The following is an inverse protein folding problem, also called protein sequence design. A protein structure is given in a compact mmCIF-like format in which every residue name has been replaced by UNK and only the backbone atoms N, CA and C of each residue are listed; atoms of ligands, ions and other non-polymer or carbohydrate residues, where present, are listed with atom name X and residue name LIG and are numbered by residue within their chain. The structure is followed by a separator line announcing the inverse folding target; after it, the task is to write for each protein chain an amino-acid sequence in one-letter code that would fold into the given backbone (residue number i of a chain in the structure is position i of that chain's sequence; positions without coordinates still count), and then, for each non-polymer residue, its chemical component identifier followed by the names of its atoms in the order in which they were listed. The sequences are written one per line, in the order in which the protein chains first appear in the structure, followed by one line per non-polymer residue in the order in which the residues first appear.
data_IF_160548033409
#
_entry.id   IF_160548033409
#
_cell.length_a   1.000
_cell.length_b   1.000
_cell.length_c   1.000
_cell.angle_alpha   90.00
_cell.angle_beta   90.00
_cell.angle_gamma   90.00
#
_symmetry.space_group_name_H-M   'P 1'
#
loop_
_entity.id
_entity.type
_entity.pdbx_description
1 polymer ?
#
# COMPACT_ATOMS: atom_id res chain seq x y z
N UNK A 1 -12.13 0.74 -7.39
CA UNK A 1 -11.07 0.08 -7.03
C UNK A 1 -11.29 -0.18 -5.42
N UNK A 2 -11.46 -0.89 -4.98
CA UNK A 2 -10.98 -0.75 -2.96
C UNK A 2 -10.02 -2.41 -3.21
N UNK A 3 -8.72 -1.72 -2.29
CA UNK A 3 -7.83 -2.92 -2.12
C UNK A 3 -7.59 -3.11 -0.38
N UNK A 4 -7.71 -4.54 -0.31
CA UNK A 4 -7.03 -4.79 1.01
C UNK A 4 -5.99 -5.52 1.10
N UNK A 5 -5.31 -4.59 2.16
CA UNK A 5 -3.83 -5.45 2.23
C UNK A 5 -3.21 -6.12 3.92
N UNK A 6 -3.11 -7.20 3.85
CA UNK A 6 -2.26 -7.34 4.75
C UNK A 6 -0.77 -6.86 5.27
N UNK A 7 -0.61 -6.23 6.71
CA UNK A 7 0.93 -5.69 6.60
C UNK A 7 1.47 -6.89 7.44
N UNK A 8 2.20 -7.60 7.09
CA UNK A 8 2.84 -8.59 8.60
C UNK A 8 4.07 -7.74 9.43
N UNK A 9 4.82 -6.93 8.62
CA UNK A 9 5.79 -5.90 9.11
C UNK A 9 5.48 -4.56 8.60
N UNK A 10 4.79 -3.70 9.74
CA UNK A 10 4.65 -1.99 9.78
C UNK A 10 6.16 -1.37 10.00
N UNK A 11 6.96 -2.03 10.59
CA UNK A 11 8.06 -1.22 10.81
C UNK A 11 9.05 -1.28 9.20
N UNK A 12 9.04 -2.56 8.88
CA UNK A 12 9.57 -2.76 7.28
C UNK A 12 9.41 -1.79 6.18
N UNK A 13 7.92 -1.13 6.37
CA UNK A 13 7.42 -0.51 5.64
C UNK A 13 7.36 1.29 6.18
N UNK A 14 7.56 1.28 6.93
CA UNK A 14 8.16 2.66 7.72
C UNK A 14 9.34 3.08 7.22
N UNK A 15 10.35 2.08 7.55
CA UNK A 15 11.90 2.02 6.91
C UNK A 15 11.68 2.33 5.65
N UNK A 16 10.82 1.81 4.69
CA UNK A 16 10.87 1.89 2.91
C UNK A 16 10.68 2.92 2.53
N UNK A 17 9.69 3.48 3.55
CA UNK A 17 8.73 5.11 3.31
C UNK A 17 10.17 6.13 3.48
N UNK A 18 10.91 6.15 4.54
CA UNK A 18 11.98 7.09 5.20
C UNK A 18 12.99 6.77 4.51
N UNK A 19 13.72 5.65 4.05
CA UNK A 19 14.41 5.10 2.72
C UNK A 19 14.27 6.04 1.91
N UNK A 20 13.38 5.52 1.44
CA UNK A 20 12.69 6.67 -0.02
C UNK A 20 12.33 8.10 -0.34
N UNK A 21 12.65 8.51 0.89
CA UNK A 21 12.43 9.79 1.14
C UNK A 21 13.49 10.53 1.50
N UNK A 22 14.79 10.03 2.04
CA UNK A 22 15.96 10.32 2.50
C UNK A 22 16.45 10.25 0.74
N UNK A 23 16.35 9.21 -0.36
CA UNK A 23 17.16 9.20 -1.72
C UNK A 23 16.20 10.61 -2.65
N UNK A 24 15.08 10.37 -2.31
CA UNK A 24 14.43 11.64 -3.16
C UNK A 24 15.05 13.41 -2.85
N UNK A 25 16.42 13.18 -4.15
CA UNK A 25 17.00 14.76 -3.89
C UNK A 25 16.96 16.07 -4.10
N UNK A 26 15.82 15.83 -4.91
CA UNK A 26 14.63 16.96 -5.09
C UNK A 26 13.61 17.58 -3.91
N UNK A 27 13.53 16.75 -2.98
CA UNK A 27 12.76 17.46 -2.17
C UNK A 27 13.10 18.35 -1.22
N UNK A 28 12.47 19.77 -1.10
CA UNK A 28 12.45 20.31 -0.30
C UNK A 28 13.06 20.07 1.35
N UNK A 29 13.73 20.45 2.07
CA UNK A 29 13.69 19.97 3.68
C UNK A 29 12.54 20.21 4.27
N UNK A 30 11.62 20.97 4.34
CA UNK A 30 10.42 21.31 5.61
C UNK A 30 9.38 20.05 4.49
N UNK A 31 9.42 20.23 3.45
CA UNK A 31 8.51 18.77 2.86
C UNK A 31 8.96 17.61 3.28
N UNK A 32 10.24 17.60 3.42
CA UNK A 32 10.82 16.15 4.01
C UNK A 32 10.74 15.85 5.23
N UNK A 33 10.48 16.90 6.31
CA UNK A 33 10.59 16.85 7.37
C UNK A 33 9.01 16.39 7.80
N UNK A 34 8.13 16.94 7.27
CA UNK A 34 6.63 16.67 6.99
C UNK A 34 6.24 15.29 6.41
N UNK A 35 7.01 14.69 5.41
CA UNK A 35 7.00 13.32 4.84
C UNK A 35 7.54 12.27 6.28
N UNK A 36 8.48 12.97 6.55
CA UNK A 36 9.62 11.87 7.56
C UNK A 36 8.48 11.78 8.59
N UNK A 37 7.76 13.15 9.35
CA UNK A 37 6.98 12.66 10.62
C UNK A 37 5.42 11.32 9.96
N UNK A 38 5.13 11.87 8.70
CA UNK A 38 4.03 11.98 8.63
C UNK A 38 3.88 10.02 8.49
N UNK A 39 5.41 9.30 7.53
CA UNK A 39 4.93 7.72 7.68
C UNK A 39 5.68 6.99 9.01
N UNK A 40 5.88 8.21 9.65
CA UNK A 40 6.27 7.81 10.99
C UNK A 40 5.01 7.65 12.43
N UNK A 41 4.31 8.44 11.72
CA UNK A 41 3.00 8.53 12.70
C UNK A 41 1.97 7.19 12.23
N UNK A 42 1.81 7.01 10.77
CA UNK A 42 1.16 6.56 10.59
C UNK A 42 1.73 5.04 9.51
N UNK A 43 1.89 4.11 9.72
CA UNK A 43 1.90 2.86 8.72
C UNK A 43 0.93 3.57 7.43
N UNK A 44 -0.29 3.51 7.26
CA UNK A 44 -1.01 3.95 6.21
C UNK A 44 -0.46 5.22 5.37
N UNK A 45 0.29 5.88 6.35
CA UNK A 45 0.95 7.37 5.64
C UNK A 45 1.96 6.38 5.16
N UNK A 46 2.91 5.89 5.52
CA UNK A 46 4.04 5.12 4.60
C UNK A 46 3.43 4.03 3.92
N UNK A 47 2.39 3.63 4.01
CA UNK A 47 1.79 2.93 2.25
C UNK A 47 1.17 3.95 1.62
N UNK A 48 0.84 5.09 1.83
CA UNK A 48 0.78 5.93 0.81
C UNK A 48 1.88 6.76 -0.07
N UNK A 49 2.58 6.90 0.64
CA UNK A 49 3.77 7.48 0.16
C UNK A 49 4.85 6.47 -0.97
N UNK A 50 4.51 4.77 -0.51
CA UNK A 50 5.13 4.37 -1.35
C UNK A 50 4.62 3.89 -2.80
N UNK A 51 3.39 4.31 -2.52
CA UNK A 51 2.40 3.46 -3.51
C UNK A 51 2.26 4.94 -4.93
N UNK A 52 2.72 4.88 -6.27
CA UNK A 52 2.54 5.94 -7.28
C UNK A 52 0.98 5.55 -7.91
N UNK A 53 0.19 5.98 -7.85
CA UNK A 53 -1.20 4.90 -8.44
C UNK A 53 -1.33 5.80 -9.91
N UNK A 54 -0.35 6.55 -10.03
CA UNK A 54 -0.27 6.63 -11.36
C UNK A 54 0.63 5.43 -12.64
N UNK A 55 1.67 5.14 -11.43
CA UNK A 55 2.59 4.06 -12.31
C UNK A 55 2.11 2.62 -11.94
N UNK A 56 1.28 2.66 -10.97
CA UNK A 56 0.19 1.02 -10.52
C UNK A 56 -0.88 1.05 -11.82
N UNK A 57 -1.45 2.19 -12.72
CA UNK A 57 -2.42 1.68 -13.28
C UNK A 57 -2.12 2.36 -14.72
N UNK A 58 -1.05 2.91 -14.98
CA UNK A 58 -0.32 3.14 -16.62
C UNK A 58 -0.18 2.04 -17.22
N UNK A 59 -0.05 0.83 -16.34
CA UNK A 59 0.06 -0.80 -17.23
C UNK A 59 -1.03 -1.53 -17.53
N UNK A 60 -2.48 -0.91 -17.24
CA UNK A 60 -3.88 -1.55 -17.50
C UNK A 60 -3.97 -1.17 -18.90
N UNK A 61 -4.37 -1.70 -19.97
CA UNK A 61 -4.35 -1.82 -21.18
C UNK A 61 -5.82 -0.89 -21.19
N UNK A 62 -5.98 0.15 -21.76
CA UNK A 62 -7.11 0.88 -22.05
C UNK A 62 -7.76 1.60 -21.14
N UNK A 63 -7.02 1.77 -20.05
CA UNK A 63 -6.92 3.01 -18.74
C UNK A 63 -6.20 3.99 -18.76
N UNK A 64 -6.95 5.48 -18.78
CA UNK A 64 -6.45 6.49 -18.66
C UNK A 64 -6.77 7.48 -17.26
N UNK A 65 -6.06 7.24 -16.67
CA UNK A 65 -5.77 7.83 -15.15
C UNK A 65 -6.34 9.70 -15.30
N UNK A 66 -7.37 9.95 -14.77
CA UNK A 66 -8.02 11.37 -15.13
C UNK A 66 -7.81 11.83 -13.64
N UNK A 67 -8.02 11.15 -12.31
CA UNK A 67 -8.02 11.30 -10.84
C UNK A 67 -7.83 9.88 -10.22
N UNK A 68 -7.21 10.22 -9.06
CA UNK A 68 -6.84 9.57 -7.89
C UNK A 68 -7.16 10.33 -7.20
N UNK A 69 -7.41 9.60 -6.36
CA UNK A 69 -7.70 10.01 -4.45
C UNK A 69 -8.03 8.19 -3.83
N UNK A 70 -6.67 8.46 -2.64
CA UNK A 70 -6.74 7.51 -1.60
C UNK A 70 -7.04 7.79 -0.77
N UNK A 71 -8.06 6.89 0.38
CA UNK A 71 -8.08 7.07 1.79
C UNK A 71 -7.55 5.92 2.46
N UNK A 72 -7.44 5.99 3.62
CA UNK A 72 -6.87 4.48 4.73
C UNK A 72 -8.05 5.01 5.72
N UNK A 73 -7.85 3.83 6.61
CA UNK A 73 -8.69 3.21 7.47
C UNK A 73 -7.64 2.28 8.02
N UNK A 74 -7.35 1.86 9.50
CA UNK A 74 -7.35 0.71 10.23
C UNK A 74 -8.32 -0.22 10.44
N UNK A 75 -8.40 -1.36 10.48
CA UNK A 75 -9.74 -1.94 10.65
C UNK A 75 -8.93 -3.22 11.30
N UNK A 76 -9.90 -4.36 12.30
CA UNK A 76 -9.29 -5.02 12.98
C UNK A 76 -8.81 -6.57 12.04
N UNK A 77 -7.99 -7.46 11.86
CA UNK A 77 -7.93 -8.37 11.02
C UNK A 77 -9.09 -9.17 11.50
N UNK A 78 -10.24 -9.84 10.89
CA UNK A 78 -10.80 -10.96 10.67
C UNK A 78 -10.51 -12.41 9.96
N UNK A 79 -10.28 -12.81 9.69
CA UNK A 79 -10.37 -14.09 8.88
C UNK A 79 -11.52 -14.50 8.31
N UNK A 80 -12.30 -14.68 9.11
CA UNK A 80 -14.08 -15.02 9.23
C UNK A 80 -14.91 -13.92 8.63
N UNK A 81 -14.16 -12.58 8.57
CA UNK A 81 -15.28 -11.62 7.51
C UNK A 81 -15.42 -12.29 6.20
N UNK A 82 -16.73 -12.09 5.28
CA UNK A 82 -17.05 -11.92 3.85
C UNK A 82 -16.11 -10.95 3.26
N UNK A 83 -15.75 -9.93 3.93
CA UNK A 83 -15.38 -8.68 3.19
C UNK A 83 -13.98 -8.80 2.96
N UNK A 84 -12.81 -10.03 4.05
CA UNK A 84 -11.79 -10.20 3.35
C UNK A 84 -11.26 -11.39 2.58
N UNK A 85 -12.30 -12.12 2.49
CA UNK A 85 -12.04 -13.53 1.46
C UNK A 85 -11.54 -13.27 0.04
N UNK A 86 -10.10 -13.31 0.18
CA UNK A 86 -9.41 -13.44 -0.76
C UNK A 86 -9.91 -14.64 -1.65
N UNK A 87 -10.84 -15.37 -2.03
CA UNK A 87 -11.11 -16.45 -2.50
C UNK A 87 -9.99 -17.82 -2.62
N UNK A 88 -11.01 -18.37 -1.49
CA UNK A 88 -10.77 -19.72 -0.98
C UNK A 88 -11.24 -20.83 -2.12
N UNK A 89 -10.70 -20.07 -3.37
CA UNK A 89 -10.60 -21.19 -4.74
C UNK A 89 -9.05 -21.29 -5.51
N UNK A 90 -8.25 -20.95 -4.82
CA UNK A 90 -6.80 -21.86 -4.75
C UNK A 90 -6.31 -23.21 -3.92
N UNK A 91 -7.83 -23.77 -4.30
CA UNK A 91 -7.74 -25.49 -4.11
C UNK A 91 -6.53 -26.05 -5.27
N UNK A 92 -5.32 -26.01 -5.22
CA UNK A 92 -4.69 -26.99 -5.60
C UNK A 92 -5.18 -28.61 -5.03
N UNK A 93 -6.12 -29.17 -6.29
CA UNK A 93 -6.35 -30.67 -6.21
C UNK A 93 -5.15 -31.40 -6.80
N UNK A 94 -4.05 -31.53 -5.73
CA UNK A 94 -2.89 -32.44 -5.92
C UNK A 94 -3.32 -33.54 -5.57
N UNK A 95 -3.84 -34.40 -6.67
CA UNK A 95 -4.69 -35.77 -6.68
C UNK A 95 -3.35 -36.32 -6.49
N UNK A 96 -3.28 -37.32 -5.40
CA UNK A 96 -1.69 -38.03 -4.93
C UNK A 96 -3.05 -39.35 -4.46
N UNK A 97 -2.54 -40.09 -5.65
CA UNK A 97 -2.99 -41.43 -6.15
C UNK A 97 -3.48 -42.45 -5.13
#
# INVERSE_FOLDING_TARGET
MELVLEVEDADAITKAALRRIADDGEMPTAERAHGEAAVTEDTAEALAYLVDPFDLVSQVPGVELQQASWSSERIDYDPDSPDWDLDEDDVDDDSDS
#
